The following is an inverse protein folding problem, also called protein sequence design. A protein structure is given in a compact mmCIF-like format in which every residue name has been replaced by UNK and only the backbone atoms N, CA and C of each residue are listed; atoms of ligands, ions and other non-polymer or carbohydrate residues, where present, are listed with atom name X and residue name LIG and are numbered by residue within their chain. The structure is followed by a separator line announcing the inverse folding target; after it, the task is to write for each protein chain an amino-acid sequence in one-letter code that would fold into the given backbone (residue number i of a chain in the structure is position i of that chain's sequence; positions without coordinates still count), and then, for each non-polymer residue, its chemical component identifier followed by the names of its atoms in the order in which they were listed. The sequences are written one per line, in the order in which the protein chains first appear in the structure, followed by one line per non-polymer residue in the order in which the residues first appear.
data_IF_649499373749
#
_entry.id   IF_649499373749
#
_cell.length_a   1.000
_cell.length_b   1.000
_cell.length_c   1.000
_cell.angle_alpha   90.00
_cell.angle_beta   90.00
_cell.angle_gamma   90.00
#
_symmetry.space_group_name_H-M   'P 1'
#
loop_
_entity.id
_entity.type
_entity.pdbx_description
1 polymer ?
#
# COMPACT_ATOMS: atom_id res chain seq x y z
N UNK A 1 -1.07 65.30 24.67
CA UNK A 1 -1.25 64.26 23.00
C UNK A 1 -1.70 63.06 23.59
N UNK A 2 -2.85 62.38 23.93
CA UNK A 2 -3.04 61.28 24.22
C UNK A 2 -3.07 60.34 22.96
N UNK A 3 -2.56 59.02 22.79
CA UNK A 3 -2.37 58.08 22.28
C UNK A 3 -3.53 57.25 21.91
N UNK A 4 -3.83 57.20 20.86
CA UNK A 4 -5.21 56.37 20.33
C UNK A 4 -4.52 54.76 20.33
N UNK A 5 -6.01 54.12 21.20
CA UNK A 5 -6.00 53.06 21.55
C UNK A 5 -6.50 51.89 20.41
N UNK A 6 -5.73 51.20 19.58
CA UNK A 6 -6.23 50.40 18.63
C UNK A 6 -6.93 48.94 19.67
N UNK A 7 -8.65 49.20 18.81
CA UNK A 7 -9.60 47.84 19.31
C UNK A 7 -9.01 46.93 18.52
N UNK A 8 -8.74 45.83 19.38
CA UNK A 8 -8.22 44.81 18.22
C UNK A 8 -9.66 43.79 18.00
N UNK A 9 -10.72 44.08 17.53
CA UNK A 9 -11.59 43.13 17.07
C UNK A 9 -11.36 41.66 16.84
N UNK A 10 -11.28 40.88 18.33
CA UNK A 10 -11.24 39.63 18.19
C UNK A 10 -12.44 38.65 17.37
N UNK A 11 -12.65 38.91 15.97
CA UNK A 11 -13.70 38.25 15.09
C UNK A 11 -13.36 36.50 15.74
N UNK A 12 -14.08 35.85 17.17
CA UNK A 12 -13.89 34.55 17.34
C UNK A 12 -15.20 33.80 16.06
N UNK A 13 -14.25 33.24 15.12
CA UNK A 13 -15.21 32.63 14.09
C UNK A 13 -15.49 31.27 14.80
N UNK A 14 -16.64 31.02 15.44
CA UNK A 14 -17.25 29.85 16.09
C UNK A 14 -16.73 28.82 14.84
N UNK A 15 -15.82 27.89 14.86
CA UNK A 15 -15.83 27.01 13.92
C UNK A 15 -16.42 25.75 14.61
N UNK A 16 -17.48 25.90 14.44
CA UNK A 16 -18.87 24.25 14.77
C UNK A 16 -18.15 23.19 14.45
N UNK A 17 -17.47 22.69 15.65
CA UNK A 17 -17.01 21.12 15.33
C UNK A 17 -18.02 20.68 14.88
N UNK A 18 -17.67 19.93 13.51
CA UNK A 18 -18.48 18.96 12.73
C UNK A 18 -18.47 17.59 13.72
N UNK A 19 -19.87 17.50 13.84
CA UNK A 19 -20.07 16.16 14.84
C UNK A 19 -19.77 14.49 14.02
N UNK A 20 -18.90 14.02 14.33
CA UNK A 20 -18.30 12.91 13.82
C UNK A 20 -19.16 12.05 13.79
N UNK A 21 -19.61 11.47 12.00
CA UNK A 21 -20.13 10.68 11.44
C UNK A 21 -20.48 9.42 12.79
N UNK A 22 -21.90 9.11 12.83
CA UNK A 22 -22.32 7.98 13.68
C UNK A 22 -22.13 6.56 12.49
N UNK A 23 -21.42 5.43 13.82
CA UNK A 23 -21.68 4.21 13.33
C UNK A 23 -23.10 3.42 13.83
N UNK A 24 -23.98 3.47 13.37
CA UNK A 24 -25.23 2.85 14.21
C UNK A 24 -25.38 1.02 14.32
N UNK A 25 -24.27 0.68 13.28
CA UNK A 25 -24.80 -0.65 13.29
C UNK A 25 -23.23 -1.52 13.48
N UNK A 26 -23.52 -2.74 13.92
CA UNK A 26 -22.49 -3.58 14.49
C UNK A 26 -22.75 -4.99 13.98
N UNK A 27 -21.51 -5.59 13.11
CA UNK A 27 -21.63 -7.32 12.75
C UNK A 27 -20.67 -7.31 13.16
N UNK A 28 -20.62 -8.51 13.54
CA UNK A 28 -19.17 -9.49 13.88
C UNK A 28 -18.93 -10.50 13.15
N UNK A 29 -17.60 -11.22 13.02
CA UNK A 29 -17.42 -12.63 12.60
C UNK A 29 -16.79 -13.06 13.68
N UNK A 30 -15.64 -14.30 13.62
CA UNK A 30 -15.22 -14.83 14.48
C UNK A 30 -13.95 -14.24 15.20
N UNK A 31 -13.08 -13.43 14.25
CA UNK A 31 -12.14 -12.42 14.71
C UNK A 31 -12.46 -10.62 14.83
N UNK A 32 -13.21 -10.60 13.72
CA UNK A 32 -13.69 -9.18 14.17
C UNK A 32 -14.86 -8.75 14.39
N UNK A 33 -15.11 -6.98 15.00
CA UNK A 33 -16.40 -6.36 14.71
C UNK A 33 -15.99 -5.35 13.79
N UNK A 34 -17.28 -5.25 13.37
CA UNK A 34 -17.56 -4.34 12.67
C UNK A 34 -18.39 -3.16 13.23
N UNK A 35 -17.97 -1.48 13.12
CA UNK A 35 -18.76 -0.50 13.31
C UNK A 35 -19.17 0.17 12.37
N UNK A 36 -20.35 0.62 11.80
CA UNK A 36 -20.44 0.88 10.80
C UNK A 36 -21.42 1.87 10.59
N UNK A 37 -21.13 2.85 9.22
CA UNK A 37 -22.71 3.30 8.51
C UNK A 37 -22.51 2.99 7.07
N UNK A 38 -21.96 1.78 6.64
CA UNK A 38 -22.19 1.52 5.30
C UNK A 38 -23.32 0.07 5.61
N UNK A 39 -23.95 -0.15 4.63
CA UNK A 39 -25.00 -1.25 4.47
C UNK A 39 -24.52 -2.51 5.28
N UNK A 40 -25.03 -3.66 5.37
CA UNK A 40 -24.75 -5.29 5.92
C UNK A 40 -24.09 -5.57 4.56
N UNK A 41 -24.39 -5.49 3.78
CA UNK A 41 -23.84 -6.18 2.75
C UNK A 41 -22.41 -6.03 2.56
N UNK A 42 -21.83 -4.48 2.31
CA UNK A 42 -20.78 -4.17 2.87
C UNK A 42 -19.83 -4.29 3.95
N UNK A 43 -20.74 -4.50 5.33
CA UNK A 43 -20.14 -5.01 6.73
C UNK A 43 -19.67 -6.47 6.35
N UNK A 44 -20.81 -7.34 5.98
CA UNK A 44 -20.42 -8.42 5.88
C UNK A 44 -18.82 -8.61 4.69
N UNK A 45 -18.85 -8.20 3.48
CA UNK A 45 -18.36 -8.69 2.50
C UNK A 45 -16.58 -8.53 3.26
N UNK A 46 -16.14 -7.36 3.73
CA UNK A 46 -15.28 -7.17 4.91
C UNK A 46 -15.18 -8.08 5.50
N UNK A 47 -16.26 -8.23 6.30
CA UNK A 47 -15.82 -9.56 7.49
C UNK A 47 -15.08 -10.39 6.76
N UNK A 48 -16.21 -11.01 5.69
CA UNK A 48 -15.32 -12.21 5.16
C UNK A 48 -14.00 -12.13 4.41
N UNK A 49 -13.51 -11.10 4.12
CA UNK A 49 -12.37 -10.99 3.39
C UNK A 49 -11.36 -10.88 4.66
N UNK A 50 -11.32 -9.96 5.64
CA UNK A 50 -10.46 -10.22 6.77
C UNK A 50 -10.66 -11.43 7.73
N UNK A 51 -11.43 -12.01 7.81
CA UNK A 51 -11.25 -13.64 7.79
C UNK A 51 -10.30 -14.28 7.34
N UNK A 52 -10.31 -13.94 5.77
CA UNK A 52 -9.05 -14.90 5.25
C UNK A 52 -8.06 -13.90 5.19
N UNK A 53 -7.74 -12.94 5.57
CA UNK A 53 -6.87 -12.19 6.12
C UNK A 53 -5.89 -12.68 7.36
N UNK A 54 -7.10 -12.80 8.48
CA UNK A 54 -6.42 -13.05 9.67
C UNK A 54 -5.98 -14.68 9.41
N UNK A 55 -6.59 -15.50 8.97
CA UNK A 55 -5.96 -16.97 8.69
C UNK A 55 -4.57 -16.89 8.05
N UNK A 56 -4.38 -15.58 7.31
CA UNK A 56 -2.98 -15.75 6.56
C UNK A 56 -1.95 -15.18 7.25
N UNK A 57 -2.41 -14.34 8.04
CA UNK A 57 -1.19 -13.79 9.19
C UNK A 57 -1.02 -15.15 10.02
N UNK A 58 -1.86 -16.09 10.86
CA UNK A 58 -1.30 -17.07 11.78
C UNK A 58 -0.63 -17.97 10.49
N UNK A 59 -0.91 -18.34 8.98
CA UNK A 59 0.04 -19.33 7.95
C UNK A 59 1.45 -18.63 7.80
N UNK A 60 1.15 -17.42 8.03
CA UNK A 60 2.64 -16.76 7.65
C UNK A 60 3.30 -16.35 8.73
N UNK A 61 2.66 -16.52 10.29
CA UNK A 61 3.62 -15.88 11.16
C UNK A 61 3.74 -16.93 12.15
N UNK A 62 3.23 -17.88 12.62
CA UNK A 62 3.06 -18.95 12.89
C UNK A 62 3.38 -18.58 14.27
N UNK A 63 2.74 -17.74 15.31
CA UNK A 63 2.64 -17.71 16.27
C UNK A 63 2.57 -19.02 17.58
N UNK A 64 3.78 -18.70 18.59
CA UNK A 64 3.54 -20.49 19.30
C UNK A 64 2.69 -20.10 20.38
N UNK A 65 1.75 -19.18 20.52
CA UNK A 65 0.29 -19.12 21.00
C UNK A 65 -1.05 -18.75 20.28
N UNK A 66 -1.16 -19.72 19.43
CA UNK A 66 -2.17 -18.71 18.75
C UNK A 66 -3.35 -18.59 18.99
N UNK A 67 -4.36 -19.55 20.67
CA UNK A 67 -5.00 -19.15 21.37
C UNK A 67 -5.07 -17.98 22.07
N UNK A 68 -3.61 -16.96 22.59
CA UNK A 68 -3.43 -16.01 22.78
C UNK A 68 -4.39 -14.93 21.65
N UNK A 69 -4.23 -15.00 20.16
CA UNK A 69 -4.59 -14.43 18.81
C UNK A 69 -5.82 -14.52 18.68
N UNK A 70 -7.02 -15.63 19.59
CA UNK A 70 -7.89 -15.75 18.36
C UNK A 70 -8.78 -15.06 19.57
N UNK A 71 -8.18 -14.68 20.70
CA UNK A 71 -9.16 -14.30 21.89
C UNK A 71 -9.56 -12.87 21.69
N UNK A 72 -8.08 -11.85 21.10
CA UNK A 72 -8.67 -10.17 20.43
C UNK A 72 -9.97 -10.52 19.27
N UNK A 73 -10.79 -9.74 19.66
CA UNK A 73 -11.62 -9.33 18.73
C UNK A 73 -11.27 -8.09 18.66
N UNK A 74 -10.89 -8.01 16.93
CA UNK A 74 -10.12 -6.77 16.62
C UNK A 74 -11.34 -6.02 16.04
N UNK A 75 -11.35 -4.44 16.40
CA UNK A 75 -12.38 -3.94 15.80
C UNK A 75 -12.32 -2.95 14.30
N UNK A 76 -12.96 -3.03 13.91
CA UNK A 76 -12.81 -1.81 12.27
C UNK A 76 -13.79 -1.16 12.68
N UNK A 77 -13.39 -0.20 12.65
CA UNK A 77 -14.63 0.95 12.25
C UNK A 77 -14.74 1.34 10.24
N UNK A 78 -15.95 1.21 10.57
CA UNK A 78 -16.30 1.01 8.40
C UNK A 78 -16.82 2.40 8.37
N UNK A 79 -16.39 3.54 7.61
CA UNK A 79 -17.24 4.33 7.14
C UNK A 79 -17.98 3.98 5.70
N UNK A 80 -19.11 4.46 5.17
CA UNK A 80 -19.46 3.97 4.38
C UNK A 80 -18.87 4.47 2.96
N UNK A 81 -18.27 5.92 3.31
CA UNK A 81 -17.67 6.17 1.77
C UNK A 81 -16.42 7.38 2.78
N UNK A 82 -15.62 7.79 1.49
CA UNK A 82 -14.49 8.22 1.57
C UNK A 82 -14.95 9.80 2.54
N UNK A 83 -15.92 10.32 2.34
CA UNK A 83 -16.56 12.12 2.85
C UNK A 83 -16.39 11.44 4.39
N UNK A 84 -16.96 10.69 4.40
CA UNK A 84 -17.69 10.40 6.31
C UNK A 84 -16.88 9.74 6.71
N UNK A 85 -15.61 9.04 5.92
CA UNK A 85 -14.03 8.54 6.95
C UNK A 85 -13.04 10.09 6.59
N UNK A 86 -13.14 10.80 5.99
CA UNK A 86 -12.34 12.38 6.21
C UNK A 86 -13.50 13.41 7.67
N UNK A 87 -14.87 13.28 7.73
CA UNK A 87 -15.34 13.99 8.45
C UNK A 87 -15.12 13.55 9.69
N UNK A 88 -14.55 11.92 10.12
CA UNK A 88 -14.37 11.58 11.25
C UNK A 88 -12.95 11.78 11.94
N UNK A 89 -12.49 12.82 10.59
CA UNK A 89 -10.55 13.52 11.71
C UNK A 89 -9.65 12.65 11.26
N UNK A 90 -10.10 11.61 10.22
CA UNK A 90 -8.96 10.76 9.50
C UNK A 90 -7.72 11.79 8.61
N UNK A 91 -6.46 10.87 9.40
CA UNK A 91 -5.45 12.04 7.89
C UNK A 91 -5.70 11.86 6.57
N UNK A 92 -5.41 13.14 5.83
CA UNK A 92 -6.14 13.53 4.97
C UNK A 92 -5.30 12.12 3.12
N UNK A 93 -3.70 11.64 3.96
CA UNK A 93 -3.53 11.10 2.44
C UNK A 93 -3.93 9.40 2.49
N UNK A 94 -4.79 8.80 3.82
CA UNK A 94 -5.31 7.45 3.88
C UNK A 94 -6.30 7.32 3.88
N UNK A 95 -5.73 5.84 3.21
CA UNK A 95 -7.24 5.16 2.93
C UNK A 95 -7.94 4.75 3.48
N UNK A 96 -6.99 4.15 4.73
CA UNK A 96 -7.38 3.14 6.12
C UNK A 96 -5.91 3.66 7.03
N UNK A 97 -6.33 3.64 8.29
CA UNK A 97 -5.48 3.14 9.42
C UNK A 97 -5.41 2.42 10.89
N UNK A 98 -4.56 2.06 11.20
CA UNK A 98 -4.54 1.36 12.61
C UNK A 98 -4.27 2.88 14.01
N UNK A 99 -4.95 2.79 14.21
CA UNK A 99 -4.96 3.73 15.49
C UNK A 99 -4.30 2.86 17.02
N UNK A 100 -3.29 3.31 16.98
CA UNK A 100 -2.26 2.12 18.44
C UNK A 100 -3.57 3.37 19.76
N UNK A 101 -3.55 4.52 19.25
CA UNK A 101 -4.33 4.69 20.60
C UNK A 101 -6.17 3.96 21.43
N UNK A 102 -6.63 3.77 19.96
CA UNK A 102 -7.77 3.33 20.27
C UNK A 102 -8.21 1.65 20.03
N UNK A 103 -6.75 1.49 19.45
CA UNK A 103 -6.70 -0.32 18.68
C UNK A 103 -7.81 -0.24 17.51
N UNK A 104 -8.13 0.38 16.96
CA UNK A 104 -9.21 0.06 15.90
C UNK A 104 -8.38 0.37 14.84
N UNK A 105 -8.60 -0.16 13.87
CA UNK A 105 -8.93 -0.51 12.01
C UNK A 105 -9.85 0.55 11.52
N UNK A 106 -9.63 1.44 10.97
CA UNK A 106 -10.32 2.88 10.65
C UNK A 106 -10.11 3.09 8.96
N UNK A 107 -11.28 2.65 8.56
CA UNK A 107 -11.19 2.98 7.17
C UNK A 107 -12.83 2.99 6.41
N UNK A 108 -12.79 2.87 4.99
CA UNK A 108 -14.47 3.35 4.45
C UNK A 108 -14.77 2.13 3.59
N UNK A 109 -15.65 1.81 3.47
CA UNK A 109 -15.82 0.98 2.31
C UNK A 109 -15.40 1.70 0.45
N UNK A 110 -15.09 0.94 0.44
CA UNK A 110 -14.53 0.42 -1.60
C UNK A 110 -14.49 -1.20 -1.70
N UNK A 111 -15.37 -1.41 -2.97
CA UNK A 111 -15.77 -3.28 -2.67
C UNK A 111 -14.09 -3.50 -3.51
N UNK A 112 -13.15 -2.66 -3.72
CA UNK A 112 -11.79 -3.22 -4.95
C UNK A 112 -10.88 -2.80 -4.61
N UNK A 113 -10.68 -1.54 -3.96
CA UNK A 113 -9.23 -0.48 -4.08
C UNK A 113 -9.09 -0.87 -2.68
N UNK A 114 -10.24 -0.78 -1.79
CA UNK A 114 -9.70 -0.17 0.03
C UNK A 114 -9.35 -1.54 0.18
N UNK A 115 -9.81 -3.17 0.22
CA UNK A 115 -9.28 -3.97 1.15
C UNK A 115 -7.78 -4.57 0.96
N UNK A 116 -6.88 -4.03 0.43
CA UNK A 116 -5.36 -4.41 0.06
C UNK A 116 -4.89 -3.33 1.35
N UNK A 117 -5.65 -2.07 1.85
CA UNK A 117 -5.28 -1.66 3.05
C UNK A 117 -5.69 -2.09 4.02
N UNK A 118 -6.58 -2.27 3.98
CA UNK A 118 -7.50 -3.30 5.32
C UNK A 118 -6.85 -4.55 6.02
N UNK A 119 -5.96 -5.07 4.90
CA UNK A 119 -5.13 -6.12 5.34
C UNK A 119 -3.88 -5.80 5.51
N UNK A 120 -3.38 -4.59 4.86
CA UNK A 120 -1.92 -3.62 5.87
C UNK A 120 -1.96 -3.43 6.67
N UNK A 121 -3.19 -2.80 7.12
CA UNK A 121 -3.55 -1.97 8.50
C UNK A 121 -3.49 -2.66 9.83
N UNK A 122 -4.65 -4.25 9.05
CA UNK A 122 -4.74 -5.01 9.71
C UNK A 122 -3.63 -5.96 10.10
N UNK A 123 -2.65 -5.95 9.66
CA UNK A 123 -1.35 -6.21 9.77
C UNK A 123 -0.52 -5.55 11.20
N UNK A 124 -0.79 -4.16 11.58
CA UNK A 124 -0.45 -3.77 12.04
C UNK A 124 -1.12 -3.75 13.72
N UNK A 125 -2.71 -3.96 13.26
CA UNK A 125 -3.53 -4.39 14.83
C UNK A 125 -3.13 -5.56 14.84
N UNK A 126 -2.54 -6.81 14.48
CA UNK A 126 -2.61 -7.78 14.36
C UNK A 126 -1.18 -8.22 15.15
N UNK A 127 -0.20 -7.46 14.59
CA UNK A 127 1.11 -7.78 15.89
C UNK A 127 0.97 -6.51 16.80
N UNK A 128 0.07 -5.70 16.67
CA UNK A 128 0.26 -4.90 18.14
C UNK A 128 -0.82 -5.66 19.11
N UNK A 129 -1.63 -6.07 18.92
CA UNK A 129 -2.76 -6.98 19.97
C UNK A 129 -2.05 -8.44 20.44
N UNK A 130 -1.16 -8.99 19.54
CA UNK A 130 -0.23 -10.40 19.43
C UNK A 130 1.04 -10.02 20.36
N UNK A 131 1.16 -8.87 20.49
CA UNK A 131 2.92 -8.70 21.41
C UNK A 131 2.93 -8.16 22.42
N UNK A 132 3.67 -8.10 23.24
CA UNK A 132 3.86 -7.64 24.14
C UNK A 132 4.06 -6.02 23.97
N UNK A 133 5.56 -5.85 23.78
CA UNK A 133 5.85 -4.59 22.62
C UNK A 133 5.40 -3.74 21.34
N UNK A 134 4.66 -3.83 21.27
CA UNK A 134 4.59 -3.02 19.21
C UNK A 134 5.29 -2.16 19.09
N UNK A 135 6.06 -1.25 20.08
CA UNK A 135 6.09 0.22 19.79
C UNK A 135 8.08 -0.37 19.46
N UNK A 136 8.38 -1.31 20.30
CA UNK A 136 10.05 -1.90 19.47
C UNK A 136 9.94 -2.59 18.61
N UNK A 137 9.35 -3.12 17.62
CA UNK A 137 8.97 -3.78 16.46
C UNK A 137 10.00 -2.74 15.59
N UNK A 138 10.83 -3.51 14.60
CA UNK A 138 11.61 -2.38 13.87
C UNK A 138 10.74 -2.21 12.71
N UNK A 139 10.81 -0.95 12.36
CA UNK A 139 9.85 -0.58 11.27
C UNK A 139 10.22 -0.65 10.07
N UNK A 140 11.13 -1.26 9.71
CA UNK A 140 11.38 -2.53 8.21
C UNK A 140 10.23 -3.47 8.25
N UNK A 141 10.72 -4.17 9.35
CA UNK A 141 9.56 -5.26 9.16
C UNK A 141 8.10 -4.94 9.18
N UNK A 142 7.41 -4.55 10.39
CA UNK A 142 6.34 -4.04 10.49
C UNK A 142 5.60 -3.72 8.82
N UNK A 143 5.97 -2.51 8.61
CA UNK A 143 6.04 -1.90 7.00
C UNK A 143 6.13 -3.30 6.13
N UNK A 144 7.16 -3.68 6.24
CA UNK A 144 7.15 -4.52 4.64
C UNK A 144 6.99 -5.93 5.07
N UNK A 145 6.26 -6.30 5.97
CA UNK A 145 5.26 -7.21 5.96
C UNK A 145 4.18 -7.05 5.86
N UNK A 146 3.42 -5.98 6.45
CA UNK A 146 1.98 -5.11 6.24
C UNK A 146 1.88 -5.03 4.70
N UNK A 147 2.82 -4.47 3.77
CA UNK A 147 2.69 -4.15 2.44
C UNK A 147 2.71 -5.52 2.05
N UNK A 148 4.03 -6.79 1.95
CA UNK A 148 3.75 -8.02 1.76
C UNK A 148 1.98 -8.71 1.58
N UNK A 149 1.56 -8.52 2.65
CA UNK A 149 -0.23 -9.05 2.86
C UNK A 149 -0.89 -8.04 2.13
N UNK A 150 -0.80 -6.67 2.06
CA UNK A 150 -1.93 -5.71 1.44
C UNK A 150 -1.31 -6.47 -0.36
N UNK A 151 -0.55 -6.77 -0.55
CA UNK A 151 -0.13 -7.07 -1.69
C UNK A 151 -0.80 -8.78 -2.27
N UNK A 152 -1.92 -8.60 -1.80
CA UNK A 152 -3.11 -10.12 -2.34
C UNK A 152 -3.94 -10.19 -3.29
N UNK A 153 -4.57 -11.72 -3.39
CA UNK A 153 -5.60 -11.57 -4.02
C UNK A 153 -6.56 -13.10 -3.81
N UNK A 154 -7.84 -12.70 -3.80
CA UNK A 154 -8.81 -13.73 -3.37
C UNK A 154 -9.09 -14.19 -4.56
N UNK A 155 -8.84 -15.55 -4.67
CA UNK A 155 -9.21 -16.83 -5.52
C UNK A 155 -10.12 -17.97 -4.98
N UNK A 156 -11.81 -18.10 -5.30
CA UNK A 156 -11.81 -19.25 -4.84
C UNK A 156 -11.94 -19.24 -3.20
N UNK A 157 -12.58 -18.26 -3.19
CA UNK A 157 -12.21 -17.96 -1.38
C UNK A 157 -11.18 -18.47 -0.36
N UNK A 158 -9.93 -18.13 -1.24
CA UNK A 158 -8.85 -18.48 -0.45
C UNK A 158 -7.98 -17.09 -1.33
N UNK A 159 -7.27 -16.53 0.28
CA UNK A 159 -6.20 -15.56 -0.26
C UNK A 159 -5.19 -16.19 -0.06
N UNK A 160 -3.85 -15.52 -1.44
CA UNK A 160 -3.07 -15.68 -2.04
C UNK A 160 -1.92 -14.29 -1.47
N UNK A 161 -1.10 -14.63 -1.61
CA UNK A 161 0.25 -13.70 -1.06
C UNK A 161 1.25 -13.69 -1.89
N UNK A 162 1.88 -12.38 -2.09
CA UNK A 162 3.21 -12.06 -2.69
C UNK A 162 2.87 -12.24 -4.11
N UNK A 163 1.74 -11.73 -4.82
CA UNK A 163 2.07 -11.81 -6.22
C UNK A 163 2.17 -10.77 -7.27
N UNK A 164 3.11 -11.18 -8.02
CA UNK A 164 3.67 -10.24 -8.62
C UNK A 164 2.86 -8.72 -9.61
N UNK A 165 1.70 -9.24 -9.54
CA UNK A 165 1.30 -8.21 -10.11
C UNK A 165 0.17 -7.46 -9.49
N UNK A 166 0.23 -7.52 -8.26
CA UNK A 166 -1.06 -6.64 -7.33
C UNK A 166 -0.28 -4.92 -7.12
N UNK A 167 -0.93 -4.24 -7.15
CA UNK A 167 -0.88 -2.89 -7.18
C UNK A 167 0.47 -1.91 -6.41
N UNK A 168 0.46 -2.45 -4.96
CA UNK A 168 1.69 -2.07 -4.07
C UNK A 168 3.33 -2.57 -4.66
N UNK A 169 3.28 -4.07 -5.08
CA UNK A 169 4.44 -5.35 -5.65
C UNK A 169 5.22 -3.96 -6.94
N UNK A 170 4.20 -3.39 -7.55
CA UNK A 170 4.72 -2.91 -8.96
C UNK A 170 5.11 -1.80 -8.75
N UNK A 171 4.43 -0.72 -7.35
CA UNK A 171 4.85 0.57 -7.45
C UNK A 171 6.81 0.62 -6.68
N UNK A 172 6.37 -0.37 -5.49
CA UNK A 172 7.52 -0.82 -4.47
C UNK A 172 9.03 -1.23 -5.68
N UNK A 173 8.50 -2.65 -6.30
CA UNK A 173 9.44 -2.79 -7.42
C UNK A 173 10.25 -1.98 -8.31
N UNK A 174 9.60 -0.79 -9.20
CA UNK A 174 10.20 0.01 -9.50
C UNK A 174 11.63 1.03 -8.66
N UNK A 175 11.06 1.57 -7.76
CA UNK A 175 11.82 2.15 -6.75
C UNK A 175 12.67 1.43 -6.22
N UNK A 176 12.48 0.29 -6.00
CA UNK A 176 13.68 -0.61 -5.47
C UNK A 176 14.77 -0.82 -6.27
N UNK A 177 14.59 -1.39 -7.57
CA UNK A 177 15.62 -1.53 -9.01
C UNK A 177 16.26 -0.21 -8.91
N UNK A 178 15.10 0.95 -9.41
CA UNK A 178 16.22 2.15 -9.56
C UNK A 178 17.21 2.33 -8.35
N UNK A 179 16.76 2.05 -7.57
CA UNK A 179 17.82 2.36 -6.22
C UNK A 179 18.56 1.08 -5.75
N UNK A 180 18.45 0.26 -6.19
CA UNK A 180 20.06 -1.02 -6.59
C UNK A 180 20.66 -0.08 -7.99
N UNK A 181 20.30 0.21 -8.89
CA UNK A 181 20.66 0.49 -10.25
C UNK A 181 22.06 1.39 -9.89
N UNK A 182 21.68 2.79 -8.93
CA UNK A 182 21.97 3.59 -8.41
C UNK A 182 23.20 3.99 -7.21
N UNK A 183 22.75 2.60 -6.74
CA UNK A 183 23.65 2.50 -5.73
C UNK A 183 23.12 3.29 -4.46
N UNK A 184 21.84 3.41 -3.98
CA UNK A 184 21.35 4.59 -3.56
C UNK A 184 20.25 3.66 -2.51
N UNK A 185 20.36 2.15 -2.65
CA UNK A 185 19.87 1.36 -1.62
C UNK A 185 20.57 0.97 -0.26
N UNK A 186 19.52 1.02 0.61
CA UNK A 186 20.23 0.54 1.96
C UNK A 186 21.26 -0.56 1.98
N UNK A 187 22.43 -0.74 2.85
CA UNK A 187 22.89 -1.88 3.03
C UNK A 187 21.77 -2.51 3.80
N UNK A 188 21.82 -4.00 3.62
CA UNK A 188 20.41 -4.62 4.70
C UNK A 188 20.87 -4.23 6.21
N UNK A 189 21.86 -4.34 6.59
CA UNK A 189 22.13 -3.78 8.12
C UNK A 189 21.82 -2.72 8.72
N UNK A 190 21.73 -1.81 7.77
CA UNK A 190 21.50 -0.43 8.12
C UNK A 190 20.22 -0.23 7.94
N UNK A 191 19.22 -0.96 7.04
CA UNK A 191 17.94 -1.09 6.64
C UNK A 191 17.09 -1.62 7.94
N UNK A 192 17.79 -2.83 8.58
CA UNK A 192 17.76 -3.14 10.15
C UNK A 192 17.40 -2.52 10.83
N UNK A 193 18.23 -1.56 10.96
CA UNK A 193 18.98 -0.80 11.88
C UNK A 193 18.05 0.57 12.12
N UNK A 194 17.42 1.06 11.03
CA UNK A 194 16.90 2.44 11.18
C UNK A 194 15.73 2.63 11.74
N UNK A 195 16.25 3.87 12.98
CA UNK A 195 14.74 4.75 13.72
C UNK A 195 14.09 5.13 12.52
N UNK A 196 12.87 5.15 13.26
CA UNK A 196 11.56 5.49 12.46
C UNK A 196 11.57 7.01 12.13
N UNK A 197 12.27 7.73 12.34
CA UNK A 197 12.66 9.23 11.70
C UNK A 197 13.26 8.96 10.43
N UNK A 198 14.01 8.13 10.78
CA UNK A 198 15.30 8.24 9.48
C UNK A 198 14.41 7.21 8.54
N UNK A 199 13.85 6.24 9.01
CA UNK A 199 12.66 5.40 7.69
C UNK A 199 11.73 6.07 7.00
N UNK A 200 11.12 7.04 7.77
CA UNK A 200 10.06 8.28 7.57
C UNK A 200 10.33 9.11 6.22
N UNK A 201 11.96 10.02 6.46
CA UNK A 201 12.48 10.89 5.69
C UNK A 201 12.54 10.17 4.55
N UNK A 202 13.38 9.29 3.76
CA UNK A 202 13.54 8.60 2.89
C UNK A 202 12.27 7.28 2.77
N UNK A 203 11.03 7.51 3.31
CA UNK A 203 10.20 6.50 3.15
C UNK A 203 9.80 5.97 1.81
N UNK A 204 9.79 6.40 0.59
CA UNK A 204 9.33 6.05 -0.44
C UNK A 204 10.57 5.25 -0.53
N UNK A 205 11.78 4.89 -0.31
CA UNK A 205 12.77 3.92 -0.93
C UNK A 205 12.66 3.13 0.53
N UNK A 206 12.15 3.15 1.54
CA UNK A 206 12.90 2.25 2.58
C UNK A 206 11.14 1.60 2.80
N UNK A 207 10.19 1.69 2.20
CA UNK A 207 8.79 1.23 2.12
C UNK A 207 9.14 -0.05 0.95
N UNK A 208 9.82 0.58 -0.11
CA UNK A 208 9.86 -0.16 -1.07
C UNK A 208 10.96 -1.81 -0.98
N UNK A 209 12.22 -0.73 -0.16
CA UNK A 209 13.67 -1.75 -0.13
C UNK A 209 12.68 -3.00 1.41
N UNK A 210 12.07 -2.33 2.36
CA UNK A 210 11.26 -3.52 3.10
C UNK A 210 10.37 -4.23 2.97
N UNK A 211 9.47 -3.61 1.85
CA UNK A 211 8.58 -4.85 0.90
C UNK A 211 9.44 -5.93 0.27
N UNK A 212 10.33 -5.24 -0.12
CA UNK A 212 11.30 -6.46 -1.29
C UNK A 212 11.73 -7.43 -0.71
N UNK A 213 12.52 -7.18 0.59
CA UNK A 213 13.34 -8.47 1.47
C UNK A 213 12.48 -9.28 2.53
N UNK A 214 11.34 -8.46 2.28
CA UNK A 214 10.06 -9.66 3.14
C UNK A 214 9.24 -9.95 2.28
N UNK A 215 9.41 -9.52 0.96
CA UNK A 215 8.91 -10.70 0.06
C UNK A 215 10.19 -11.51 -0.13
N UNK A 216 11.23 -11.71 -0.58
CA UNK A 216 12.36 -12.35 -0.53
C UNK A 216 12.48 -13.43 0.57
N UNK A 217 12.14 -13.02 1.71
CA UNK A 217 12.42 -13.67 2.79
C UNK A 217 10.97 -15.09 2.95
N UNK A 218 10.24 -14.23 2.40
CA UNK A 218 8.76 -15.60 2.33
C UNK A 218 8.78 -16.38 1.06
N UNK A 219 9.32 -15.54 0.02
CA UNK A 219 9.32 -16.83 -1.32
C UNK A 219 10.37 -16.94 -1.93
N UNK A 220 11.77 -16.96 -1.91
CA UNK A 220 13.04 -16.95 -2.21
C UNK A 220 13.27 -18.72 -1.61
N UNK A 221 13.75 -19.31 -2.84
CA UNK A 221 14.10 -19.12 -4.41
C UNK A 221 12.64 -18.77 -5.36
N UNK A 222 11.76 -19.85 -5.11
CA UNK A 222 10.45 -19.66 -6.22
C UNK A 222 9.72 -18.02 -5.90
N UNK A 223 9.48 -17.27 -6.84
CA UNK A 223 9.01 -16.19 -7.37
C UNK A 223 7.40 -15.93 -6.98
N UNK A 224 7.19 -17.28 -7.14
CA UNK A 224 5.66 -17.41 -6.94
C UNK A 224 5.22 -19.34 -6.98
N UNK A 225 4.45 -19.44 -5.94
CA UNK A 225 3.72 -20.65 -5.54
C UNK A 225 2.17 -20.07 -5.58
N UNK A 226 1.76 -20.81 -7.42
CA UNK A 226 0.55 -20.05 -7.84
C UNK A 226 -0.45 -21.31 -6.64
N UNK A 227 -0.11 -21.84 -6.15
CA UNK A 227 -0.90 -23.43 -5.63
C UNK A 227 -0.47 -22.75 -3.90
N UNK A 228 0.36 -22.36 -3.61
CA UNK A 228 0.03 -22.37 -2.17
C UNK A 228 -0.33 -20.88 -1.76
N UNK A 229 -1.30 -21.07 -1.05
CA UNK A 229 -1.70 -18.87 -0.26
C UNK A 229 -1.05 -18.74 0.17
N UNK A 230 0.01 -19.38 1.37
CA UNK A 230 1.05 -18.67 1.47
C UNK A 230 2.63 -18.92 1.30
N UNK A 231 3.65 -18.79 0.20
CA UNK A 231 4.77 -19.37 -0.38
C UNK A 231 5.26 -19.80 1.07
N UNK A 232 6.36 -21.14 0.74
CA UNK A 232 7.24 -21.26 1.21
C UNK A 232 8.63 -21.07 1.14
N UNK A 233 9.27 -20.18 1.18
CA UNK A 233 10.40 -19.70 0.48
C UNK A 233 11.52 -20.27 1.77
N UNK A 234 12.49 -20.42 1.72
CA UNK A 234 13.52 -20.77 2.31
C UNK A 234 13.71 -20.18 3.71
N UNK A 235 13.19 -19.16 3.71
CA UNK A 235 13.84 -18.12 4.83
C UNK A 235 12.70 -17.63 5.50
N UNK A 236 11.65 -18.25 4.94
CA UNK A 236 10.71 -18.08 5.49
C UNK A 236 9.83 -18.69 7.23
N UNK A 237 10.61 -20.01 7.41
CA UNK A 237 10.53 -20.38 8.86
C UNK A 237 11.50 -19.15 9.83
N UNK A 238 12.81 -18.86 9.57
CA UNK A 238 13.50 -17.88 9.90
C UNK A 238 12.87 -16.68 10.21
N UNK A 239 11.81 -16.18 9.22
CA UNK A 239 11.28 -14.63 9.46
C UNK A 239 10.22 -14.64 10.52
N UNK A 240 9.66 -16.40 10.54
CA UNK A 240 8.81 -16.76 11.63
C UNK A 240 9.04 -16.88 13.03
N UNK A 241 10.18 -17.20 13.35
CA UNK A 241 11.11 -17.20 14.35
C UNK A 241 11.45 -15.52 14.58
N UNK A 242 12.05 -14.93 13.91
CA UNK A 242 12.47 -13.49 14.22
C UNK A 242 11.16 -12.66 14.66
N UNK A 243 9.80 -13.36 14.31
CA UNK A 243 8.78 -12.36 14.53
C UNK A 243 8.26 -13.29 15.81
N UNK A 244 8.57 -14.58 16.32
CA UNK A 244 7.74 -14.73 17.43
C UNK A 244 9.24 -14.16 18.54
N UNK A 245 10.28 -13.90 18.34
CA UNK A 245 11.26 -13.18 19.33
C UNK A 245 11.11 -12.16 19.59
N UNK A 246 10.56 -10.93 18.42
CA UNK A 246 10.39 -9.77 18.95
C UNK A 246 8.92 -9.42 19.37
N UNK A 247 7.91 -10.47 19.26
CA UNK A 247 6.55 -10.32 19.87
C UNK A 247 6.32 -10.49 21.50
N UNK A 248 7.36 -11.59 21.74
CA UNK A 248 7.53 -11.57 23.00
C UNK A 248 8.33 -10.78 23.48
N UNK A 249 9.13 -9.81 23.22
CA UNK A 249 9.70 -8.90 23.98
C UNK A 249 10.96 -9.80 24.78
N UNK A 250 11.78 -8.71 25.47
CA UNK A 250 13.02 -9.32 26.09
C UNK A 250 14.42 -9.50 25.34
N UNK A 251 14.09 -9.28 24.34
CA UNK A 251 15.68 -9.40 23.68
C UNK A 251 15.02 -7.64 22.37
N UNK A 252 16.28 -7.81 22.37
CA UNK A 252 16.62 -6.07 20.98
C UNK A 252 16.51 -7.37 19.90
N UNK A 253 16.02 -6.41 18.80
CA UNK A 253 15.67 -6.61 17.59
C UNK A 253 16.89 -7.19 16.70
N UNK A 254 18.01 -6.98 16.96
CA UNK A 254 19.63 -7.34 16.72
C UNK A 254 19.40 -8.58 17.47
N UNK A 255 19.43 -9.22 18.73
CA UNK A 255 19.56 -10.08 19.29
C UNK A 255 18.76 -11.41 18.68
N UNK A 256 17.65 -10.57 17.90
CA UNK A 256 16.01 -11.77 17.16
C UNK A 256 16.36 -11.94 16.03
N UNK A 257 17.33 -11.71 15.70
CA UNK A 257 17.66 -11.44 13.92
C UNK A 257 18.92 -12.53 14.14
N UNK A 258 20.09 -11.97 15.06
CA UNK A 258 20.70 -13.18 14.91
C UNK A 258 20.69 -14.64 15.72
N UNK A 259 19.45 -14.73 16.41
CA UNK A 259 18.96 -15.80 16.88
C UNK A 259 17.99 -16.61 15.22
N UNK A 260 17.32 -15.96 14.87
CA UNK A 260 16.45 -16.24 13.73
C UNK A 260 17.28 -16.81 12.48
N UNK A 261 18.38 -15.69 12.53
CA UNK A 261 19.15 -15.91 10.90
C UNK A 261 20.41 -16.63 11.87
N UNK A 262 20.85 -17.14 12.65
CA UNK A 262 22.36 -18.19 12.82
C UNK A 262 22.29 -18.68 11.91
N UNK A 263 23.88 -18.39 11.65
CA UNK A 263 24.81 -18.71 10.92
C UNK A 263 24.93 -18.70 9.32
N UNK A 264 23.84 -17.56 8.73
CA UNK A 264 23.58 -16.91 7.80
C UNK A 264 24.19 -15.58 7.53
N UNK A 265 25.35 -15.48 7.06
CA UNK A 265 25.65 -13.87 6.85
C UNK A 265 24.89 -12.62 6.53
N UNK A 266 24.60 -11.94 6.68
CA UNK A 266 23.78 -10.86 6.37
C UNK A 266 24.00 -10.05 4.99
N UNK A 267 25.77 -10.34 5.01
CA UNK A 267 25.76 -10.01 3.52
C UNK A 267 25.64 -10.93 2.34
N UNK A 268 25.34 -12.01 2.87
CA UNK A 268 25.16 -13.53 2.00
C UNK A 268 23.86 -13.05 1.55
N UNK A 269 22.62 -12.67 2.55
CA UNK A 269 21.57 -12.16 2.44
C UNK A 269 21.26 -11.13 1.47
N UNK A 270 22.41 -9.85 1.72
CA UNK A 270 21.62 -8.68 0.58
C UNK A 270 22.10 -9.49 -0.63
N UNK A 271 23.78 -10.29 -0.90
CA UNK A 271 23.59 -10.29 -2.24
C UNK A 271 22.15 -11.47 -3.03
N UNK A 272 22.13 -12.26 -2.22
CA UNK A 272 20.82 -13.13 -2.82
C UNK A 272 19.51 -12.26 -3.31
N UNK A 273 19.34 -11.42 -1.96
CA UNK A 273 17.97 -10.46 -2.35
C UNK A 273 18.38 -9.76 -3.82
N UNK A 274 19.22 -8.71 -3.65
CA UNK A 274 19.67 -8.17 -4.80
C UNK A 274 19.70 -8.79 -6.33
N UNK A 275 20.31 -9.85 -6.26
CA UNK A 275 20.28 -11.23 -7.57
C UNK A 275 18.54 -11.55 -7.25
N UNK A 276 17.77 -11.30 -6.51
CA UNK A 276 16.19 -11.94 -6.11
C UNK A 276 15.27 -10.68 -6.77
N UNK A 277 15.25 -8.97 -6.45
CA UNK A 277 15.33 -8.66 -7.29
C UNK A 277 15.05 -8.16 -8.49
N UNK A 278 16.29 -8.56 -9.03
CA UNK A 278 17.10 -7.82 -10.16
C UNK A 278 15.90 -8.99 -11.34
N UNK A 279 15.52 -10.37 -10.84
CA UNK A 279 14.56 -11.18 -12.02
C UNK A 279 13.37 -10.30 -12.25
N UNK A 280 12.68 -9.68 -11.41
CA UNK A 280 11.57 -8.89 -11.93
C UNK A 280 11.42 -8.56 -12.99
N UNK A 281 10.72 -8.32 -13.59
CA UNK A 281 10.35 -7.10 -14.63
C UNK A 281 9.83 -5.57 -13.70
N UNK A 282 10.57 -5.15 -14.71
CA UNK A 282 9.95 -3.60 -13.71
C UNK A 282 8.81 -3.32 -14.24
N UNK A 283 8.00 -2.41 -13.30
CA UNK A 283 6.67 -1.67 -13.37
C UNK A 283 6.77 -1.17 -14.76
N UNK A 284 5.52 -1.79 -15.04
CA UNK A 284 5.52 -0.40 -16.77
C UNK A 284 4.86 0.67 -16.27
N UNK A 285 5.52 2.12 -15.99
CA UNK A 285 4.56 3.22 -15.47
C UNK A 285 5.04 4.57 -16.22
N UNK A 286 3.68 5.13 -16.53
CA UNK A 286 4.32 6.60 -17.35
C UNK A 286 5.19 7.60 -16.47
N UNK A 287 5.15 7.32 -15.08
CA UNK A 287 5.48 8.18 -14.94
C UNK A 287 5.35 9.34 -14.12
N UNK A 288 3.60 9.71 -13.75
CA UNK A 288 3.10 11.04 -13.12
C UNK A 288 2.94 10.26 -12.12
N UNK A 289 2.08 11.78 -11.25
CA UNK A 289 1.88 11.76 -10.31
C UNK A 289 0.23 12.76 -10.37
N UNK A 290 -0.84 11.99 -10.09
CA UNK A 290 -2.15 12.62 -10.75
C UNK A 290 -3.35 12.34 -9.71
N UNK A 291 -4.65 13.01 -9.77
CA UNK A 291 -5.86 12.54 -9.53
C UNK A 291 -6.96 12.57 -10.28
N UNK A 292 -7.93 11.83 -10.17
CA UNK A 292 -9.05 11.79 -10.96
C UNK A 292 -10.14 13.17 -10.71
N UNK A 293 -10.39 13.48 -11.91
CA UNK A 293 -10.90 14.40 -12.73
C UNK A 293 -12.35 14.62 -11.85
N UNK A 294 -13.27 15.70 -11.68
CA UNK A 294 -14.23 16.13 -10.97
C UNK A 294 -15.93 15.58 -11.55
N UNK A 295 -16.71 15.56 -11.59
CA UNK A 295 -17.95 15.57 -12.00
C UNK A 295 -18.30 16.45 -13.13
N UNK A 296 -17.80 18.06 -12.22
CA UNK A 296 -18.03 19.08 -13.11
C UNK A 296 -16.81 19.44 -14.33
N UNK A 297 -15.85 18.48 -13.76
CA UNK A 297 -14.87 18.54 -15.36
C UNK A 297 -15.16 17.52 -16.70
N UNK A 298 -16.01 16.43 -15.91
CA UNK A 298 -15.82 15.38 -16.78
C UNK A 298 -17.28 15.84 -17.89
N UNK A 299 -18.61 16.50 -17.10
CA UNK A 299 -19.11 17.02 -17.45
C UNK A 299 -18.99 18.22 -18.72
N UNK A 300 -17.63 19.34 -18.46
CA UNK A 300 -17.39 20.13 -19.14
C UNK A 300 -16.33 19.43 -20.32
N UNK A 301 -15.90 18.47 -20.22
CA UNK A 301 -14.88 17.68 -20.96
C UNK A 301 -16.41 17.17 -21.98
N UNK A 302 -17.46 16.67 -21.67
CA UNK A 302 -18.20 15.76 -22.79
C UNK A 302 -17.69 14.04 -22.40
N UNK A 303 -17.80 13.65 -21.51
CA UNK A 303 -17.00 12.43 -21.49
C UNK A 303 -18.41 11.80 -21.70
N UNK A 304 -18.27 10.57 -22.03
CA UNK A 304 -19.97 9.84 -22.21
C UNK A 304 -19.95 8.90 -20.65
N UNK A 305 -21.03 9.00 -20.19
CA UNK A 305 -21.51 8.07 -18.81
C UNK A 305 -20.62 6.89 -18.63
N UNK A 306 -20.15 6.97 -17.21
CA UNK A 306 -19.06 6.07 -17.21
C UNK A 306 -17.71 6.03 -16.89
N UNK A 307 -17.67 6.94 -17.94
CA UNK A 307 -16.11 7.41 -18.49
C UNK A 307 -15.34 8.75 -17.17
N UNK A 308 -14.47 8.80 -16.96
CA UNK A 308 -13.39 9.54 -16.24
C UNK A 308 -12.05 10.26 -17.02
N UNK A 309 -11.24 10.51 -16.52
CA UNK A 309 -10.16 11.49 -16.37
C UNK A 309 -9.22 11.51 -15.37
N UNK A 310 -7.75 11.68 -15.62
CA UNK A 310 -6.63 11.31 -14.92
C UNK A 310 -6.13 12.86 -15.01
N UNK A 311 -5.91 13.34 -13.60
CA UNK A 311 -5.24 14.98 -14.29
C UNK A 311 -3.95 14.88 -13.73
N UNK A 312 -3.03 14.70 -14.45
CA UNK A 312 -1.55 15.35 -14.35
C UNK A 312 -1.07 16.08 -13.40
N UNK A 313 -0.82 15.87 -12.05
CA UNK A 313 -0.24 17.33 -11.02
C UNK A 313 1.43 17.23 -10.91
N UNK A 314 1.75 15.81 -11.61
CA UNK A 314 3.45 15.97 -11.51
C UNK A 314 3.95 15.10 -12.55
N UNK A 315 4.71 15.08 -13.24
CA UNK A 315 5.57 13.99 -14.26
C UNK A 315 6.96 14.44 -13.30
N UNK A 316 7.21 12.66 -13.31
CA UNK A 316 8.69 12.23 -12.75
C UNK A 316 9.82 12.69 -14.34
N UNK A 317 10.80 13.46 -13.83
CA UNK A 317 12.13 13.28 -14.76
C UNK A 317 12.32 12.54 -15.71
N UNK A 318 12.24 12.11 -17.05
CA UNK A 318 13.06 11.25 -17.52
C UNK A 318 12.31 9.50 -17.77
N UNK A 319 10.70 9.79 -17.42
CA UNK A 319 10.08 8.63 -17.61
C UNK A 319 9.93 8.31 -18.98
N UNK A 320 9.30 7.69 -19.25
CA UNK A 320 8.51 7.15 -19.98
C UNK A 320 7.28 8.32 -20.51
N UNK A 321 6.61 8.64 -19.84
CA UNK A 321 5.71 9.80 -19.69
C UNK A 321 6.07 10.95 -20.13
N UNK A 322 7.68 11.65 -19.20
CA UNK A 322 8.34 12.83 -20.01
C UNK A 322 8.89 12.43 -21.32
N UNK A 323 9.24 11.71 -21.60
CA UNK A 323 9.86 11.43 -22.94
C UNK A 323 9.26 11.60 -23.76
N UNK A 324 7.50 11.28 -23.73
CA UNK A 324 6.82 11.06 -24.54
C UNK A 324 5.90 12.60 -25.03
N UNK A 325 6.04 13.81 -23.76
CA UNK A 325 5.78 14.81 -23.91
C UNK A 325 4.76 14.97 -22.93
N UNK A 326 4.13 13.87 -21.98
CA UNK A 326 3.53 14.44 -20.98
C UNK A 326 3.91 15.63 -20.12
N UNK A 327 3.00 16.26 -19.59
CA UNK A 327 3.12 17.40 -19.23
C UNK A 327 1.88 17.72 -17.46
N UNK A 328 2.32 18.37 -16.99
CA UNK A 328 1.72 18.83 -15.64
C UNK A 328 0.07 19.98 -16.46
N UNK A 329 -1.02 19.37 -15.89
CA UNK A 329 -2.10 19.89 -16.16
C UNK A 329 -2.83 18.83 -17.45
N UNK A 330 -2.12 17.78 -18.12
CA UNK A 330 -2.81 16.97 -18.79
C UNK A 330 -3.92 16.67 -17.90
N UNK A 331 -5.07 15.95 -18.81
CA UNK A 331 -5.76 15.17 -18.31
C UNK A 331 -5.79 13.80 -19.15
N UNK A 332 -5.16 12.63 -18.48
CA UNK A 332 -5.01 11.45 -19.36
C UNK A 332 -6.86 11.32 -19.51
N UNK A 333 -7.13 11.20 -20.98
CA UNK A 333 -8.47 10.18 -21.25
C UNK A 333 -8.33 8.71 -21.80
N UNK A 334 -7.67 8.40 -22.52
CA UNK A 334 -7.47 6.71 -22.64
C UNK A 334 -5.98 6.70 -23.05
N UNK A 335 -6.17 5.00 -23.44
CA UNK A 335 -4.53 4.03 -22.99
C UNK A 335 -4.74 3.31 -24.02
N UNK A 336 -4.11 3.09 -25.47
CA UNK A 336 -4.07 2.05 -26.16
C UNK A 336 -5.68 2.27 -27.03
N UNK A 337 -6.13 3.15 -27.58
CA UNK A 337 -7.09 2.90 -27.79
C UNK A 337 -8.66 2.56 -26.61
N UNK A 338 -8.49 2.31 -25.61
CA UNK A 338 -9.33 2.51 -24.07
C UNK A 338 -9.75 3.47 -23.44
N UNK A 339 -10.76 3.96 -23.59
CA UNK A 339 -11.21 5.03 -22.75
C UNK A 339 -10.99 4.82 -21.18
N UNK A 340 -10.56 5.83 -20.14
CA UNK A 340 -10.50 5.67 -19.13
C UNK A 340 -12.07 5.25 -18.49
N UNK A 341 -12.36 4.29 -17.75
CA UNK A 341 -14.07 3.49 -16.94
C UNK A 341 -13.84 4.75 -15.58
N UNK A 342 -14.98 5.18 -14.97
CA UNK A 342 -14.93 5.51 -14.15
C UNK A 342 -14.70 4.98 -12.49
N UNK A 343 -15.25 4.32 -13.08
CA UNK A 343 -14.58 2.96 -11.70
C UNK A 343 -13.17 2.56 -11.89
N UNK A 344 -12.26 2.62 -10.51
CA UNK A 344 -11.18 2.72 -10.77
C UNK A 344 -10.23 3.21 -11.74
N UNK A 345 -10.18 4.41 -12.34
CA UNK A 345 -9.48 4.13 -13.92
C UNK A 345 -7.99 4.62 -13.63
N UNK A 346 -7.32 4.47 -12.24
CA UNK A 346 -6.44 4.34 -12.23
C UNK A 346 -5.52 2.94 -11.84
N UNK A 347 -6.15 1.85 -11.90
CA UNK A 347 -5.91 0.73 -11.60
C UNK A 347 -6.08 -0.13 -13.06
N UNK A 348 -7.02 0.33 -13.47
CA UNK A 348 -7.35 0.27 -15.72
C UNK A 348 -6.12 0.50 -16.12
N UNK A 349 -6.07 1.79 -15.64
CA UNK A 349 -4.67 2.39 -17.06
C UNK A 349 -3.23 1.35 -16.03
N UNK A 350 -3.52 1.44 -14.86
CA UNK A 350 -2.02 0.49 -14.69
C UNK A 350 -1.67 -0.53 -14.89
N UNK A 351 -3.15 -1.28 -15.15
CA UNK A 351 -3.31 -3.30 -15.37
C UNK A 351 -3.00 -3.16 -16.98
N UNK A 352 -3.43 -2.14 -17.71
CA UNK A 352 -3.20 -1.79 -19.65
C UNK A 352 -1.63 -2.06 -19.53
N UNK A 353 -1.18 -0.75 -19.12
CA UNK A 353 0.53 -0.94 -18.82
C UNK A 353 1.36 -2.04 -18.95
N UNK A 354 0.42 -2.85 -18.10
CA UNK A 354 1.12 -4.22 -17.63
C UNK A 354 1.13 -4.79 -18.79
N UNK A 355 0.24 -5.42 -19.73
CA UNK A 355 -0.02 -5.78 -20.49
C UNK A 355 0.36 -5.74 -21.90
N UNK A 356 1.46 -4.30 -22.19
CA UNK A 356 2.16 -4.17 -23.44
C UNK A 356 3.49 -4.60 -23.19
N UNK A 357 4.15 -5.34 -24.43
CA UNK A 357 4.98 -6.02 -24.55
C UNK A 357 5.99 -4.85 -24.35
N UNK A 358 7.20 -4.85 -23.99
CA UNK A 358 8.42 -4.54 -24.45
C UNK A 358 8.53 -3.78 -26.10
N UNK A 359 8.70 -2.47 -26.68
CA UNK A 359 9.14 -1.98 -27.97
C UNK A 359 8.02 -1.89 -28.40
N UNK A 360 7.03 -2.61 -27.93
CA UNK A 360 5.25 -1.88 -28.44
C UNK A 360 4.85 -0.28 -28.20
N UNK A 361 4.94 0.06 -29.59
CA UNK A 361 4.11 1.39 -29.46
C UNK A 361 2.24 1.59 -29.04
N UNK A 362 2.31 2.41 -27.97
CA UNK A 362 0.79 2.77 -27.34
C UNK A 362 0.59 4.06 -27.96
N UNK A 363 -0.71 4.52 -27.70
CA UNK A 363 -1.05 6.06 -27.42
C UNK A 363 -1.92 5.99 -26.50
N UNK A 364 -1.31 7.35 -25.66
CA UNK A 364 -2.18 7.53 -24.61
C UNK A 364 -2.78 8.79 -25.10
N UNK A 365 -4.03 9.04 -25.25
CA UNK A 365 -4.95 10.54 -25.43
C UNK A 365 -4.96 11.15 -23.90
N UNK A 366 -4.28 12.61 -24.16
CA UNK A 366 -4.73 13.24 -22.97
C UNK A 366 -5.03 14.82 -24.07
N UNK A 367 -6.60 15.44 -22.77
CA UNK A 367 -6.61 16.78 -22.70
C UNK A 367 -6.02 17.58 -22.34
N UNK A 368 -5.17 18.63 -23.72
CA UNK A 368 -4.58 20.01 -23.17
C UNK A 368 -4.76 20.72 -23.32
N UNK A 369 -5.51 21.93 -22.58
CA UNK A 369 -6.48 22.84 -23.07
C UNK A 369 -7.72 22.29 -23.25
N UNK A 370 -8.04 22.56 -24.88
CA UNK A 370 -9.04 22.81 -25.35
C UNK A 370 -8.84 21.27 -26.61
N UNK A 371 -7.51 21.03 -26.76
CA UNK A 371 -7.11 19.84 -27.70
C UNK A 371 -7.01 18.14 -27.27
N UNK A 372 -7.47 17.68 -27.74
CA UNK A 372 -6.43 16.44 -27.29
C UNK A 372 -5.26 16.02 -28.53
N UNK A 373 -4.60 15.66 -27.73
CA UNK A 373 -2.86 15.06 -28.15
C UNK A 373 -2.61 13.79 -27.84
N UNK A 374 -2.04 13.06 -28.61
CA UNK A 374 -1.43 12.11 -29.17
C UNK A 374 -0.22 11.45 -28.45
N UNK A 375 0.25 11.09 -27.23
CA UNK A 375 0.97 10.48 -26.72
C UNK A 375 1.62 9.13 -27.42
N UNK A 376 2.59 9.40 -28.11
CA UNK A 376 3.21 7.96 -28.18
C UNK A 376 4.32 7.63 -27.40
N UNK A 377 4.36 6.33 -26.30
CA UNK A 377 5.07 5.92 -25.26
C UNK A 377 5.06 4.63 -25.87
N UNK A 378 6.58 3.97 -25.59
CA UNK A 378 7.12 3.14 -25.50
C UNK A 378 8.17 2.57 -24.27
N UNK A 379 7.89 1.45 -23.67
CA UNK A 379 8.70 0.96 -22.94
C UNK A 379 9.75 0.08 -23.37
N UNK A 380 10.92 0.36 -23.01
CA UNK A 380 12.10 -0.51 -24.33
C UNK A 380 12.36 -1.38 -23.11
N UNK A 381 12.78 -2.56 -23.28
CA UNK A 381 13.20 -3.78 -22.59
C UNK A 381 14.53 -3.19 -21.80
N UNK A 382 14.70 -3.77 -19.89
CA UNK A 382 15.63 -3.62 -19.59
C UNK A 382 16.61 -4.23 -20.33
N UNK A 383 18.13 -3.42 -19.83
CA UNK A 383 19.63 -4.23 -20.69
C UNK A 383 19.72 -4.85 -19.54
N UNK A 384 19.69 -6.26 -20.04
CA UNK A 384 20.32 -7.74 -19.20
C UNK A 384 21.83 -7.24 -18.95
N UNK A 385 22.13 -7.55 -17.22
CA UNK A 385 22.93 -7.21 -16.50
C UNK A 385 24.44 -8.32 -17.43
#
# INVERSE_FOLDING_TARGET
MKPAGLVLVLLLAGAQEKKKPELPSTYSSKHYVIKTSATKEQAEDLLEYMELVFDTYLKLLKPDDPVATEKARNTILLYKDRQEFMDSGAPRNAGAYYSLQTKNLVGYYDSVSMKPFFAHEGMHQFTDLTSRNFRDFPIWFSEGIADCIGNNEVRNKKLYLCLKGGTIARMRLGIIQEALKNGKAYKLHDLLTLSRDKFMRDASLCYAQSWSFCHFLITYPEMEDRDSQVPNGRFRKNLSIYYERIRLGGSSHERAWDEAFRGIPIEGLEDLWKKYVAKFEPARLLGFVGQEISDEEITALGLKDGLTGFRVTQVTPDSVGAKAGLAVGDIILSFDGKPLPGDEPLNHLRSWMQGVPYGRRVIVVVRRGDADVDLSVVWEAPKKP
#
